data_IF_821723331123
#
_entry.id   IF_821723331123
#
_cell.length_a   1.000
_cell.length_b   1.000
_cell.length_c   1.000
_cell.angle_alpha   90.00
_cell.angle_beta   90.00
_cell.angle_gamma   90.00
#
_symmetry.space_group_name_H-M   'P 1'
#
loop_
_entity.id
_entity.type
_entity.pdbx_description
1 polymer ?
#
# COMPACT_ATOMS: atom_id res chain seq x y z
N UNK A 1 33.59 49.14 22.43
CA UNK A 1 32.94 48.27 23.59
C UNK A 1 31.44 48.74 24.06
N UNK A 2 31.05 47.49 24.01
CA UNK A 2 29.20 47.54 24.83
C UNK A 2 29.31 45.76 24.85
N UNK A 3 29.39 45.71 25.86
CA UNK A 3 28.94 44.17 27.02
C UNK A 3 27.31 44.07 27.39
N UNK A 4 27.03 43.18 26.14
CA UNK A 4 25.68 42.23 26.06
C UNK A 4 25.54 41.58 26.78
N UNK A 5 25.21 41.26 28.53
CA UNK A 5 25.55 40.55 29.27
C UNK A 5 23.90 39.76 29.20
N UNK A 6 24.15 38.43 28.37
CA UNK A 6 23.50 37.48 28.90
C UNK A 6 22.99 37.07 30.05
N UNK A 7 22.22 37.09 30.96
CA UNK A 7 21.44 36.13 31.73
C UNK A 7 20.61 34.67 31.52
N UNK A 8 21.28 33.85 31.92
CA UNK A 8 20.35 32.33 31.02
C UNK A 8 19.29 32.17 32.62
N UNK A 9 17.55 32.08 31.88
CA UNK A 9 17.06 31.83 33.58
C UNK A 9 17.56 30.12 34.08
N UNK A 10 17.50 30.44 34.71
CA UNK A 10 17.24 28.69 36.02
C UNK A 10 15.69 28.29 35.83
N UNK A 11 15.95 27.38 34.08
CA UNK A 11 14.45 26.23 34.78
C UNK A 11 15.12 25.12 35.69
N UNK A 12 14.56 25.31 36.36
CA UNK A 12 14.64 24.16 37.41
C UNK A 12 12.98 23.21 37.20
N UNK A 13 13.69 22.08 35.55
CA UNK A 13 13.15 21.30 35.81
C UNK A 13 12.83 20.28 36.42
N UNK A 14 11.43 20.34 37.40
CA UNK A 14 10.76 19.45 38.20
C UNK A 14 10.47 17.88 38.04
N UNK A 15 11.93 16.89 37.98
CA UNK A 15 11.68 16.01 37.54
C UNK A 15 10.72 14.62 38.21
N UNK A 16 9.89 14.90 37.74
CA UNK A 16 8.35 13.89 37.98
C UNK A 16 9.07 12.48 37.90
N UNK A 17 9.15 11.82 39.26
CA UNK A 17 9.55 10.16 38.77
C UNK A 17 8.44 9.78 38.76
N UNK A 18 7.16 9.54 37.34
CA UNK A 18 6.40 8.44 37.35
C UNK A 18 6.75 7.01 37.99
N UNK A 19 6.58 6.55 38.78
CA UNK A 19 6.79 5.42 39.02
C UNK A 19 4.63 5.11 38.56
N UNK A 20 5.63 3.81 37.71
CA UNK A 20 5.14 3.52 36.64
C UNK A 20 4.79 2.10 37.46
N UNK A 21 2.74 2.18 37.31
CA UNK A 21 2.17 1.09 37.29
C UNK A 21 3.17 -0.33 37.42
N UNK A 22 3.92 -1.19 37.97
CA UNK A 22 4.51 -2.12 37.94
C UNK A 22 3.50 -3.50 37.83
N UNK A 23 3.51 -3.50 35.87
CA UNK A 23 2.08 -4.75 35.87
C UNK A 23 2.70 -5.97 37.07
N UNK A 24 1.93 -6.29 37.51
CA UNK A 24 1.80 -7.48 38.30
C UNK A 24 2.01 -8.78 37.82
N UNK A 25 1.83 -8.20 36.37
CA UNK A 25 3.28 -9.92 35.51
C UNK A 25 4.65 -8.86 34.98
N UNK A 26 4.82 -7.72 35.02
CA UNK A 26 6.45 -7.42 34.55
C UNK A 26 7.17 -8.06 36.00
N UNK A 27 7.84 -9.29 35.38
CA UNK A 27 9.22 -9.88 36.21
C UNK A 27 9.94 -8.81 37.09
N UNK A 28 9.94 -9.33 37.94
CA UNK A 28 10.54 -8.16 39.17
C UNK A 28 11.81 -8.56 38.91
N UNK A 29 12.28 -7.55 38.16
CA UNK A 29 13.95 -7.91 37.68
C UNK A 29 14.77 -7.99 38.19
N UNK A 30 14.91 -7.84 39.82
CA UNK A 30 15.98 -7.54 40.66
C UNK A 30 15.68 -8.95 41.87
N UNK A 31 14.62 -9.88 41.52
CA UNK A 31 14.65 -10.98 42.73
C UNK A 31 15.04 -12.61 42.08
N UNK A 32 16.60 -12.02 42.54
CA UNK A 32 16.91 -13.77 42.47
C UNK A 32 16.79 -14.78 41.14
N UNK A 33 17.45 -14.18 40.01
CA UNK A 33 17.26 -15.00 38.71
C UNK A 33 17.85 -16.82 39.03
N UNK A 34 18.27 -16.58 39.86
CA UNK A 34 19.09 -18.20 40.46
C UNK A 34 17.75 -19.17 40.73
N UNK A 35 16.82 -18.92 41.23
CA UNK A 35 15.67 -19.73 41.41
C UNK A 35 14.42 -19.77 40.57
N UNK A 36 14.64 -19.16 39.64
CA UNK A 36 13.60 -19.17 38.00
C UNK A 36 13.82 -20.17 37.66
N UNK A 37 12.07 -21.09 37.93
CA UNK A 37 12.74 -22.72 37.43
C UNK A 37 12.89 -22.76 35.61
N UNK A 38 13.65 -23.21 35.23
CA UNK A 38 14.15 -23.30 33.78
C UNK A 38 13.69 -24.86 33.14
N UNK A 39 13.05 -25.40 33.55
CA UNK A 39 12.31 -26.63 33.49
C UNK A 39 12.34 -27.69 34.34
N UNK A 40 11.95 -28.97 34.18
CA UNK A 40 11.69 -30.40 34.96
C UNK A 40 12.83 -31.32 34.71
N UNK A 41 13.60 -31.98 35.69
CA UNK A 41 13.93 -33.43 35.48
C UNK A 41 13.44 -34.57 36.43
N UNK A 42 13.42 -35.43 35.95
CA UNK A 42 12.90 -36.61 37.12
C UNK A 42 11.73 -36.58 37.94
N UNK A 43 10.81 -35.35 37.68
CA UNK A 43 9.77 -34.58 38.78
C UNK A 43 10.32 -33.74 39.21
N UNK A 44 11.90 -33.43 39.73
CA UNK A 44 11.93 -31.76 40.05
C UNK A 44 12.14 -30.74 39.22
N UNK A 45 11.72 -29.89 40.20
CA UNK A 45 12.33 -28.02 39.14
C UNK A 45 13.88 -27.86 39.35
N UNK A 46 14.14 -27.29 37.86
CA UNK A 46 15.61 -27.59 37.69
C UNK A 46 15.73 -25.73 37.68
N UNK A 47 16.46 -25.31 38.59
CA UNK A 47 17.10 -23.86 38.45
C UNK A 47 18.29 -23.50 37.36
N UNK A 48 18.76 -22.35 37.68
CA UNK A 48 19.34 -22.16 36.94
C UNK A 48 20.96 -22.21 37.36
N UNK A 49 21.00 -22.80 39.01
CA UNK A 49 22.24 -23.35 39.57
C UNK A 49 21.85 -24.86 38.98
N UNK A 50 20.92 -25.49 39.39
CA UNK A 50 20.93 -27.24 39.11
C UNK A 50 21.75 -27.46 37.77
N UNK A 51 20.72 -26.55 36.53
CA UNK A 51 21.63 -27.00 34.82
C UNK A 51 22.88 -26.43 35.32
N UNK A 52 23.50 -25.70 35.83
CA UNK A 52 25.12 -25.37 36.16
C UNK A 52 25.93 -26.58 36.24
N UNK A 53 25.02 -27.15 37.92
CA UNK A 53 26.36 -28.28 38.37
C UNK A 53 25.54 -29.79 37.60
N UNK A 54 24.10 -29.95 36.94
CA UNK A 54 24.89 -30.44 35.81
C UNK A 54 25.54 -30.56 34.51
N UNK A 55 25.60 -29.81 33.62
CA UNK A 55 26.18 -29.12 32.94
C UNK A 55 27.83 -29.64 33.10
N UNK A 56 28.11 -29.52 34.46
CA UNK A 56 29.43 -29.82 34.95
C UNK A 56 29.73 -31.35 35.29
N UNK A 57 28.84 -31.73 36.05
CA UNK A 57 28.71 -33.05 36.12
C UNK A 57 28.43 -34.30 35.26
N UNK A 58 27.69 -33.80 33.68
CA UNK A 58 27.22 -34.65 32.93
C UNK A 58 28.10 -34.53 31.84
N UNK A 59 28.92 -34.92 31.29
CA UNK A 59 29.53 -34.77 29.75
C UNK A 59 28.81 -34.55 28.67
N UNK A 60 28.15 -35.55 28.97
CA UNK A 60 26.92 -35.69 27.72
C UNK A 60 25.67 -34.81 27.13
N UNK A 61 25.41 -34.16 28.64
CA UNK A 61 24.32 -33.19 29.12
C UNK A 61 24.79 -31.67 27.87
N UNK A 62 26.20 -31.66 28.57
CA UNK A 62 26.88 -30.67 27.83
C UNK A 62 26.88 -30.37 26.61
N UNK A 63 26.74 -31.63 25.82
CA UNK A 63 27.18 -31.69 24.36
C UNK A 63 25.73 -31.57 23.84
N UNK A 64 24.67 -32.35 24.16
CA UNK A 64 23.08 -32.14 24.00
C UNK A 64 23.09 -30.64 24.08
N UNK A 65 23.27 -29.71 25.08
CA UNK A 65 22.53 -28.31 25.47
C UNK A 65 23.60 -27.31 24.39
N UNK A 66 24.51 -27.91 24.24
CA UNK A 66 25.64 -27.17 23.56
C UNK A 66 25.12 -27.06 21.31
N UNK A 67 24.80 -28.49 21.53
CA UNK A 67 23.83 -28.31 20.22
C UNK A 67 22.39 -27.78 20.15
N UNK A 68 21.56 -28.19 21.41
CA UNK A 68 20.59 -27.17 21.45
C UNK A 68 20.77 -25.61 21.24
N UNK A 69 21.53 -25.51 21.90
CA UNK A 69 22.09 -23.63 21.51
C UNK A 69 22.65 -23.34 20.10
N UNK A 70 23.11 -24.28 19.75
CA UNK A 70 23.82 -23.51 18.25
C UNK A 70 22.76 -24.02 17.54
N UNK A 71 21.28 -24.99 16.99
CA UNK A 71 20.16 -25.03 16.58
C UNK A 71 19.27 -23.85 16.73
N UNK A 72 19.02 -23.26 18.21
CA UNK A 72 18.36 -22.15 18.66
C UNK A 72 19.05 -21.31 17.98
N UNK A 73 20.38 -21.06 17.96
CA UNK A 73 20.86 -20.10 17.82
C UNK A 73 20.87 -19.77 15.95
N UNK A 74 20.73 -20.51 15.69
CA UNK A 74 20.35 -20.66 13.98
C UNK A 74 19.29 -20.66 13.33
N UNK A 75 18.09 -21.50 14.42
CA UNK A 75 16.68 -20.78 14.49
C UNK A 75 15.92 -19.33 14.61
N UNK A 76 16.90 -18.38 15.67
CA UNK A 76 16.76 -17.15 15.44
C UNK A 76 16.39 -16.58 14.28
N UNK A 77 14.95 -16.86 13.98
CA UNK A 77 14.37 -16.55 12.47
C UNK A 77 15.19 -14.79 12.49
N UNK A 78 15.55 -13.98 11.54
CA UNK A 78 16.56 -12.56 11.58
C UNK A 78 15.08 -11.47 12.13
N UNK A 79 15.22 -10.71 12.84
CA UNK A 79 14.24 -10.10 13.23
C UNK A 79 13.96 -9.10 12.07
N UNK A 80 13.23 -9.32 12.03
CA UNK A 80 12.47 -8.43 10.00
C UNK A 80 12.92 -7.32 10.28
N UNK A 81 14.54 -6.87 10.28
CA UNK A 81 15.03 -5.95 9.87
C UNK A 81 14.56 -5.87 8.20
N UNK A 82 14.25 -4.39 7.61
CA UNK A 82 13.43 -4.27 6.44
C UNK A 82 15.01 -4.97 5.57
N UNK A 83 14.70 -6.30 4.67
CA UNK A 83 15.91 -6.67 3.82
C UNK A 83 16.07 -5.66 2.80
N UNK A 84 15.37 -4.98 2.37
CA UNK A 84 15.68 -3.65 1.18
C UNK A 84 15.83 -1.95 1.84
N UNK A 85 16.38 -2.46 3.30
CA UNK A 85 16.78 -1.05 4.03
C UNK A 85 17.99 -0.97 3.51
N UNK A 86 18.65 0.03 3.38
CA UNK A 86 20.18 0.38 2.98
C UNK A 86 20.52 -0.08 1.34
N UNK A 87 19.72 -0.75 0.26
CA UNK A 87 20.00 -1.11 -0.73
C UNK A 87 19.57 0.11 -1.76
N UNK A 88 19.95 0.64 -2.94
CA UNK A 88 19.73 1.50 -3.93
C UNK A 88 18.57 1.08 -4.25
N UNK A 89 17.10 2.03 -4.79
CA UNK A 89 15.90 1.76 -5.49
C UNK A 89 15.78 0.38 -6.49
N UNK A 90 16.90 0.77 -7.24
CA UNK A 90 16.71 0.07 -8.63
C UNK A 90 17.03 -1.56 -8.21
N UNK A 91 18.21 -1.49 -7.15
CA UNK A 91 18.17 -2.85 -6.45
C UNK A 91 17.15 -3.64 -5.67
N UNK A 92 16.13 -2.69 -4.88
CA UNK A 92 15.11 -2.91 -3.94
C UNK A 92 13.98 -3.82 -5.35
N UNK A 93 13.69 -3.40 -6.69
CA UNK A 93 12.89 -3.16 -7.26
C UNK A 93 13.16 -4.68 -8.15
N UNK A 94 14.62 -5.27 -8.17
CA UNK A 94 15.02 -6.35 -8.51
C UNK A 94 14.35 -7.58 -7.54
N UNK A 95 14.82 -7.08 -6.31
CA UNK A 95 15.18 -8.30 -5.11
C UNK A 95 13.54 -8.55 -4.89
N UNK A 96 12.40 -7.25 -4.84
CA UNK A 96 11.28 -7.61 -4.71
C UNK A 96 10.70 -8.39 -5.25
N UNK A 97 11.01 -9.38 -6.84
CA UNK A 97 10.53 -10.08 -7.02
C UNK A 97 11.53 -11.34 -6.77
N UNK A 98 12.25 -11.39 -6.36
CA UNK A 98 13.58 -12.76 -6.10
C UNK A 98 13.10 -12.76 -4.14
N UNK A 99 12.37 -13.64 -3.63
CA UNK A 99 12.31 -12.98 -2.32
C UNK A 99 13.00 -14.31 -1.60
N UNK A 100 13.72 -15.24 -2.32
CA UNK A 100 14.33 -16.15 -1.59
C UNK A 100 16.06 -15.67 -1.87
N UNK A 101 16.60 -14.59 -2.58
CA UNK A 101 17.96 -14.38 -2.71
C UNK A 101 17.86 -13.30 -1.80
N UNK A 102 19.18 -13.55 -0.89
CA UNK A 102 19.39 -12.31 0.20
C UNK A 102 20.40 -11.16 -1.11
N UNK A 103 19.37 -9.83 -0.78
CA UNK A 103 19.90 -8.70 -1.49
C UNK A 103 21.18 -8.11 -0.98
N UNK A 104 21.64 -8.07 0.04
CA UNK A 104 23.14 -7.25 0.51
C UNK A 104 24.20 -8.29 0.39
N UNK A 105 23.85 -9.87 0.18
CA UNK A 105 25.20 -10.49 0.16
C UNK A 105 25.30 -10.03 -1.86
N UNK A 106 24.08 -10.07 -2.74
CA UNK A 106 24.26 -9.90 -4.08
C UNK A 106 25.26 -8.21 -4.57
N UNK A 107 24.50 -7.17 -3.66
CA UNK A 107 25.17 -6.31 -3.77
C UNK A 107 26.13 -6.11 -2.98
N UNK A 108 27.21 -6.92 -2.38
CA UNK A 108 28.45 -6.49 -1.74
C UNK A 108 29.19 -7.39 -2.59
N UNK A 109 28.86 -8.18 -3.30
CA UNK A 109 29.47 -8.90 -4.18
C UNK A 109 29.46 -8.01 -5.81
N UNK A 110 28.09 -7.32 -5.95
CA UNK A 110 28.73 -6.58 -7.32
C UNK A 110 29.20 -4.86 -7.00
N UNK A 111 28.95 -5.12 -6.33
CA UNK A 111 30.12 -3.14 -5.61
C UNK A 111 31.37 -4.02 -5.64
N UNK A 112 31.95 -5.01 -5.22
CA UNK A 112 33.54 -5.82 -5.21
C UNK A 112 33.62 -5.67 -6.40
N UNK A 113 32.80 -6.71 -7.58
CA UNK A 113 32.69 -6.38 -9.14
C UNK A 113 33.52 -5.42 -9.95
N UNK A 114 32.57 -4.64 -9.77
CA UNK A 114 32.69 -3.21 -10.17
C UNK A 114 33.90 -1.97 -9.66
N UNK A 115 34.48 -2.62 -8.44
CA UNK A 115 35.52 -2.07 -7.94
C UNK A 115 36.70 -2.57 -8.81
N UNK A 116 36.89 -3.92 -9.37
CA UNK A 116 37.70 -4.42 -9.90
C UNK A 116 37.98 -4.41 -11.11
N UNK A 117 36.46 -4.23 -11.69
CA UNK A 117 36.29 -3.59 -13.25
C UNK A 117 36.88 -2.56 -13.78
N UNK A 118 36.38 -1.54 -12.70
CA UNK A 118 36.83 0.13 -12.56
C UNK A 118 38.67 0.03 -12.11
N UNK A 119 39.18 -0.66 -11.73
CA UNK A 119 40.66 -0.42 -11.30
C UNK A 119 41.24 -1.42 -12.84
N UNK A 120 40.60 -2.53 -12.76
CA UNK A 120 41.13 -3.04 -14.46
C UNK A 120 41.40 -2.15 -15.55
N UNK A 121 39.93 -1.72 -15.81
CA UNK A 121 39.92 -0.53 -16.80
C UNK A 121 40.98 0.94 -16.57
N UNK A 122 41.33 1.09 -15.46
CA UNK A 122 42.15 2.53 -15.28
C UNK A 122 43.69 1.74 -15.12
N UNK A 123 43.87 0.37 -15.28
CA UNK A 123 45.09 -0.14 -15.68
C UNK A 123 45.24 -0.19 -17.26
N UNK A 124 44.38 -0.29 -17.87
CA UNK A 124 44.09 -0.61 -18.92
C UNK A 124 44.57 0.97 -20.46
N UNK A 125 43.79 1.72 -19.64
CA UNK A 125 43.75 3.08 -19.98
C UNK A 125 44.61 3.93 -20.03
N UNK A 126 45.51 3.97 -18.67
CA UNK A 126 46.56 4.60 -18.22
C UNK A 126 47.28 3.89 -19.10
N UNK A 127 47.95 2.40 -19.47
CA UNK A 127 48.60 1.85 -20.21
C UNK A 127 48.69 2.07 -21.44
N UNK A 128 47.61 2.47 -22.15
CA UNK A 128 47.33 2.49 -23.86
C UNK A 128 47.21 3.98 -24.14
N UNK A 129 47.18 5.05 -22.94
CA UNK A 129 47.40 6.71 -23.12
C UNK A 129 48.69 6.90 -23.06
N UNK A 130 50.00 5.98 -22.68
CA UNK A 130 51.12 6.83 -23.03
C UNK A 130 51.82 6.88 -24.69
N UNK A 131 50.87 8.28 -24.69
CA UNK A 131 51.44 9.17 -25.82
C UNK A 131 52.62 9.68 -25.94
N UNK A 132 53.25 9.90 -24.93
CA UNK A 132 53.96 10.58 -24.62
C UNK A 132 55.39 9.64 -25.35
N UNK A 133 56.24 10.43 -26.54
CA UNK A 133 57.26 9.57 -27.32
C UNK A 133 57.85 9.23 -26.01
N UNK A 134 58.54 7.59 -26.42
CA UNK A 134 59.85 7.29 -26.01
C UNK A 134 60.69 7.82 -25.81
N UNK A 135 61.97 8.27 -24.72
CA UNK A 135 63.18 8.84 -25.23
C UNK A 135 63.78 8.29 -25.40
N UNK A 136 64.03 8.13 -26.57
CA UNK A 136 65.35 7.36 -27.18
C UNK A 136 64.67 6.37 -28.83
N UNK A 137 63.58 6.98 -29.14
CA UNK A 137 63.63 5.84 -30.67
C UNK A 137 63.87 7.03 -31.25
N UNK A 138 63.84 6.59 -32.87
CA UNK A 138 64.23 7.16 -34.07
C UNK A 138 62.66 7.38 -34.48
N UNK A 139 62.70 9.09 -34.77
CA UNK A 139 61.41 9.64 -35.45
C UNK A 139 60.52 8.58 -36.42
N UNK A 140 61.72 7.95 -37.35
CA UNK A 140 61.25 6.94 -38.65
C UNK A 140 60.66 5.44 -38.02
N UNK A 141 60.91 5.14 -36.58
CA UNK A 141 60.71 3.88 -35.77
C UNK A 141 59.46 4.10 -35.35
N UNK A 142 59.13 5.54 -34.84
CA UNK A 142 57.80 5.97 -34.17
C UNK A 142 56.80 6.08 -35.26
N UNK A 143 57.31 6.53 -36.15
CA UNK A 143 56.05 6.92 -37.00
C UNK A 143 55.59 5.46 -37.61
N UNK A 144 56.50 4.47 -37.93
CA UNK A 144 55.82 3.23 -38.05
C UNK A 144 54.85 2.50 -37.21
N UNK A 145 55.15 2.61 -35.99
CA UNK A 145 54.29 2.16 -34.40
C UNK A 145 53.20 3.06 -34.24
N UNK A 146 53.38 4.13 -34.58
CA UNK A 146 52.26 4.71 -34.66
C UNK A 146 51.28 4.47 -36.26
N UNK A 147 51.77 3.88 -37.35
CA UNK A 147 51.15 3.33 -38.25
C UNK A 147 50.73 1.97 -38.25
N UNK A 148 51.11 1.15 -37.28
CA UNK A 148 50.83 -0.29 -37.04
C UNK A 148 49.84 0.22 -35.58
N UNK A 149 49.90 1.05 -35.16
CA UNK A 149 48.83 1.46 -33.69
C UNK A 149 46.90 1.64 -34.41
N UNK A 150 47.86 2.30 -35.51
CA UNK A 150 46.45 3.74 -35.83
C UNK A 150 45.59 2.45 -36.80
N UNK A 151 46.20 1.66 -37.10
CA UNK A 151 46.08 0.30 -38.19
C UNK A 151 45.18 -0.56 -37.11
N UNK A 152 45.68 -0.67 -36.08
CA UNK A 152 44.82 -1.52 -34.80
C UNK A 152 43.49 -1.22 -34.52
N UNK A 153 43.83 0.18 -33.91
CA UNK A 153 43.12 1.15 -33.90
C UNK A 153 41.32 0.97 -34.63
N UNK A 154 41.69 1.16 -35.64
CA UNK A 154 41.16 0.87 -36.91
C UNK A 154 40.09 -0.20 -36.96
N UNK A 155 40.82 -1.19 -36.78
CA UNK A 155 40.10 -2.52 -37.11
C UNK A 155 39.32 -2.43 -35.33
N UNK A 156 40.07 -2.44 -34.22
CA UNK A 156 38.77 -2.44 -33.18
C UNK A 156 37.84 -1.54 -32.95
N UNK A 157 37.69 -0.06 -33.80
CA UNK A 157 36.65 0.43 -34.36
C UNK A 157 35.71 -0.18 -35.59
N UNK A 158 36.24 -0.74 -36.43
CA UNK A 158 35.34 -1.46 -37.16
C UNK A 158 34.57 -2.84 -36.58
N UNK A 159 35.28 -3.40 -35.82
CA UNK A 159 34.76 -4.74 -34.92
C UNK A 159 33.65 -4.31 -34.18
N UNK A 160 33.80 -3.00 -32.74
CA UNK A 160 33.34 -2.41 -32.21
C UNK A 160 31.69 -2.08 -32.58
N UNK A 161 31.90 -1.20 -33.94
CA UNK A 161 31.22 -1.17 -34.73
C UNK A 161 29.83 -2.08 -35.56
N UNK A 162 30.04 -3.40 -35.84
CA UNK A 162 29.36 -4.35 -35.53
C UNK A 162 29.26 -5.29 -34.74
N UNK A 163 29.61 -4.99 -33.32
CA UNK A 163 28.74 -5.63 -32.39
C UNK A 163 27.85 -4.10 -31.87
N UNK A 164 27.95 -3.24 -31.81
CA UNK A 164 27.15 -2.16 -31.72
C UNK A 164 25.81 -2.74 -32.69
N UNK A 165 25.95 -2.56 -33.89
CA UNK A 165 24.93 -2.90 -34.93
C UNK A 165 24.25 -4.19 -34.65
N UNK A 166 24.85 -5.26 -33.69
CA UNK A 166 24.17 -6.79 -33.67
C UNK A 166 23.66 -6.31 -32.72
N UNK A 167 23.64 -5.34 -31.34
CA UNK A 167 23.29 -5.06 -29.93
C UNK A 167 21.81 -4.43 -30.90
N UNK A 168 21.94 -3.31 -31.57
CA UNK A 168 20.85 -2.45 -31.65
C UNK A 168 19.48 -3.51 -32.46
N UNK A 169 20.64 -4.60 -33.52
CA UNK A 169 19.36 -5.70 -34.03
C UNK A 169 18.43 -6.64 -32.90
N UNK A 170 19.09 -6.69 -32.20
CA UNK A 170 18.98 -7.50 -30.72
C UNK A 170 17.82 -6.57 -30.03
N UNK A 171 17.98 -5.83 -29.35
CA UNK A 171 17.06 -4.52 -29.20
C UNK A 171 15.50 -4.82 -30.20
N UNK A 172 15.88 -4.68 -31.16
CA UNK A 172 14.74 -3.85 -32.03
C UNK A 172 14.08 -5.54 -32.45
N UNK A 173 14.72 -6.34 -31.93
CA UNK A 173 13.78 -8.05 -31.98
C UNK A 173 13.05 -8.09 -30.55
N UNK A 174 13.92 -7.44 -29.60
CA UNK A 174 13.11 -7.65 -28.04
C UNK A 174 12.19 -6.73 -28.11
N UNK A 175 12.18 -5.67 -28.69
CA UNK A 175 11.11 -4.33 -28.71
C UNK A 175 9.78 -5.22 -29.48
N UNK A 176 10.09 -5.79 -30.89
CA UNK A 176 9.08 -6.57 -31.81
C UNK A 176 8.15 -7.73 -31.06
N UNK A 177 9.04 -8.64 -30.44
CA UNK A 177 8.46 -9.29 -29.32
C UNK A 177 7.79 -9.01 -27.93
N UNK A 178 7.90 -8.17 -27.38
CA UNK A 178 7.23 -7.07 -26.57
C UNK A 178 6.23 -6.83 -27.23
N UNK A 179 6.23 -6.03 -28.28
CA UNK A 179 4.69 -5.66 -28.74
C UNK A 179 3.97 -6.73 -28.84
N UNK A 180 4.38 -8.06 -29.55
CA UNK A 180 3.59 -8.62 -30.02
C UNK A 180 2.46 -9.47 -29.05
N UNK A 181 3.48 -9.88 -27.69
CA UNK A 181 3.37 -10.17 -26.37
C UNK A 181 2.11 -9.39 -25.97
N UNK A 182 2.37 -7.66 -25.97
CA UNK A 182 1.35 -6.93 -25.31
C UNK A 182 -0.35 -7.13 -26.37
N UNK A 183 -0.42 -7.37 -27.82
CA UNK A 183 -1.03 -7.46 -28.20
C UNK A 183 -1.52 -8.54 -27.74
N UNK A 184 -1.00 -9.86 -28.31
CA UNK A 184 -1.75 -11.19 -27.28
C UNK A 184 -2.31 -11.09 -26.31
N UNK A 185 -1.58 -10.45 -24.94
CA UNK A 185 -2.17 -10.36 -24.28
C UNK A 185 -3.61 -9.78 -23.45
N UNK A 186 -3.55 -8.51 -24.56
CA UNK A 186 -4.82 -7.63 -25.00
C UNK A 186 -5.88 -8.68 -25.55
N UNK A 187 -5.82 -9.47 -26.41
CA UNK A 187 -6.68 -10.36 -27.08
C UNK A 187 -7.05 -11.47 -25.75
N UNK A 188 -6.25 -12.01 -25.14
CA UNK A 188 -6.91 -12.70 -24.15
C UNK A 188 -7.85 -12.24 -22.94
N UNK A 189 -7.25 -11.09 -22.20
CA UNK A 189 -7.74 -10.43 -21.89
C UNK A 189 -9.36 -9.64 -22.21
N UNK A 190 -9.55 -9.90 -23.51
CA UNK A 190 -10.48 -9.31 -23.48
C UNK A 190 -11.77 -10.57 -24.28
N UNK A 191 -11.39 -11.45 -24.15
CA UNK A 191 -11.93 -12.75 -24.23
C UNK A 191 -12.00 -12.83 -23.23
N UNK A 192 -11.37 -13.27 -21.74
CA UNK A 192 -11.59 -13.77 -20.54
C UNK A 192 -12.78 -12.86 -19.61
N UNK A 193 -12.82 -11.35 -20.33
CA UNK A 193 -13.88 -10.58 -19.84
C UNK A 193 -15.02 -10.96 -20.41
N UNK A 194 -15.12 -11.19 -22.00
CA UNK A 194 -16.27 -11.25 -22.88
C UNK A 194 -17.00 -12.81 -21.98
N UNK A 195 -15.89 -13.93 -21.78
CA UNK A 195 -16.61 -15.27 -20.75
C UNK A 195 -16.88 -14.92 -19.26
N UNK A 196 -15.90 -14.01 -18.31
CA UNK A 196 -16.84 -13.49 -17.28
C UNK A 196 -18.04 -13.01 -17.68
N UNK A 197 -18.08 -12.10 -18.41
CA UNK A 197 -19.61 -11.26 -18.62
C UNK A 197 -20.83 -12.43 -18.79
N UNK A 198 -20.28 -13.20 -20.15
CA UNK A 198 -21.43 -14.27 -20.21
C UNK A 198 -21.68 -15.56 -18.94
N UNK A 199 -20.51 -15.46 -18.49
CA UNK A 199 -21.08 -16.34 -17.36
C UNK A 199 -21.65 -15.92 -16.27
N UNK A 200 -21.40 -14.40 -15.83
CA UNK A 200 -22.06 -13.77 -15.06
C UNK A 200 -23.92 -13.16 -15.22
N UNK A 201 -24.26 -13.56 -16.81
CA UNK A 201 -25.14 -13.43 -17.48
C UNK A 201 -25.70 -14.91 -17.38
N UNK A 202 -25.29 -15.55 -17.73
CA UNK A 202 -25.63 -17.28 -17.39
C UNK A 202 -26.64 -17.66 -16.03
N UNK A 203 -25.46 -17.14 -15.24
CA UNK A 203 -25.85 -17.27 -13.76
C UNK A 203 -26.98 -16.21 -13.29
N UNK A 204 -27.36 -15.10 -14.18
CA UNK A 204 -27.97 -14.19 -13.95
C UNK A 204 -28.04 -13.20 -12.69
N UNK A 205 -26.67 -12.95 -12.28
CA UNK A 205 -25.98 -11.84 -11.59
C UNK A 205 -26.61 -10.60 -12.11
N UNK A 206 -25.92 -10.42 -13.39
CA UNK A 206 -26.15 -9.49 -13.71
C UNK A 206 -27.18 -8.84 -14.03
N UNK A 207 -28.36 -9.43 -14.52
CA UNK A 207 -29.88 -9.03 -14.95
C UNK A 207 -29.99 -8.90 -13.94
N UNK A 208 -30.28 -9.70 -12.52
CA UNK A 208 -31.14 -9.24 -11.16
C UNK A 208 -29.96 -7.85 -10.46
N UNK A 209 -28.72 -7.96 -10.79
CA UNK A 209 -28.57 -6.08 -10.45
C UNK A 209 -28.57 -5.03 -11.16
N UNK A 210 -28.90 -5.24 -12.47
CA UNK A 210 -29.35 -4.34 -13.09
C UNK A 210 -30.60 -3.73 -12.50
N UNK A 211 -31.48 -4.61 -12.56
CA UNK A 211 -32.83 -4.58 -12.19
C UNK A 211 -32.84 -4.21 -10.93
N UNK A 212 -32.33 -4.53 -9.62
CA UNK A 212 -32.07 -3.69 -8.75
C UNK A 212 -31.63 -2.71 -8.27
N UNK A 213 -30.85 -1.77 -9.33
CA UNK A 213 -30.27 -0.36 -9.39
C UNK A 213 -31.15 0.50 -10.67
N UNK A 214 -32.28 -0.59 -11.19
CA UNK A 214 -33.09 0.51 -11.31
C UNK A 214 -34.29 0.84 -10.82
N UNK A 215 -34.38 -0.18 -9.30
CA UNK A 215 -35.87 -0.14 -8.56
C UNK A 215 -34.86 0.88 -7.46
N UNK A 216 -33.69 1.20 -7.39
CA UNK A 216 -33.46 1.98 -6.26
C UNK A 216 -33.26 3.30 -7.31
N UNK A 217 -33.15 3.39 -8.34
CA UNK A 217 -33.32 4.82 -9.60
C UNK A 217 -34.66 5.17 -9.00
N UNK A 218 -35.56 4.50 -9.86
CA UNK A 218 -37.20 4.65 -9.61
C UNK A 218 -37.39 4.98 -7.66
N UNK A 219 -37.44 4.12 -7.21
CA UNK A 219 -37.42 4.59 -5.57
C UNK A 219 -37.19 6.58 -5.33
N UNK A 220 -35.58 6.68 -5.82
CA UNK A 220 -35.14 7.57 -4.81
C UNK A 220 -35.69 9.15 -5.98
N UNK A 221 -36.24 8.82 -6.97
CA UNK A 221 -36.93 9.57 -8.29
C UNK A 221 -38.18 9.68 -7.00
N UNK A 222 -38.99 8.82 -7.07
CA UNK A 222 -40.51 8.82 -6.55
C UNK A 222 -40.02 9.75 -4.66
N UNK A 223 -38.94 9.19 -4.19
CA UNK A 223 -38.98 9.86 -2.64
C UNK A 223 -38.80 11.50 -2.98
N UNK A 224 -38.23 11.82 -4.46
CA UNK A 224 -37.42 13.30 -4.67
C UNK A 224 -38.84 13.88 -4.97
N UNK A 225 -39.54 13.40 -5.71
CA UNK A 225 -41.00 14.05 -6.18
C UNK A 225 -41.82 14.33 -5.03
N UNK A 226 -41.97 13.60 -4.19
CA UNK A 226 -42.95 13.03 -3.05
C UNK A 226 -42.58 14.75 -1.95
N UNK A 227 -41.09 14.53 -2.11
CA UNK A 227 -40.38 15.69 -1.33
C UNK A 227 -40.82 17.24 -1.93
N UNK A 228 -40.70 17.65 -3.24
CA UNK A 228 -40.79 18.48 -3.35
C UNK A 228 -42.57 18.81 -3.95
N UNK A 229 -43.40 17.77 -4.43
CA UNK A 229 -44.75 18.34 -3.62
C UNK A 229 -45.13 18.76 -2.45
N UNK A 230 -44.42 18.00 -1.12
CA UNK A 230 -44.89 18.27 0.10
C UNK A 230 -43.87 20.07 0.21
N UNK A 231 -42.88 20.27 -0.29
CA UNK A 231 -42.59 21.43 -0.11
C UNK A 231 -43.39 22.63 -0.57
N UNK A 232 -43.84 21.96 -2.14
CA UNK A 232 -44.80 22.95 -3.20
C UNK A 232 -46.12 23.22 -2.12
N UNK A 233 -46.92 21.96 -1.88
CA UNK A 233 -47.85 22.10 -0.59
C UNK A 233 -47.79 23.22 0.58
N UNK A 234 -46.61 22.96 0.73
CA UNK A 234 -46.44 23.80 2.17
C UNK A 234 -46.02 25.44 1.75
N UNK A 235 -45.03 25.88 0.55
CA UNK A 235 -45.32 26.95 -0.05
C UNK A 235 -46.27 27.70 -0.29
N UNK A 236 -47.47 26.87 -0.69
CA UNK A 236 -49.17 27.52 -0.99
C UNK A 236 -49.62 27.49 0.49
N UNK A 237 -49.62 26.74 1.06
CA UNK A 237 -49.87 26.95 2.36
C UNK A 237 -49.48 28.32 3.14
N UNK A 238 -48.31 28.39 3.24
CA UNK A 238 -47.44 29.96 3.49
C UNK A 238 -48.02 31.23 2.61
N UNK A 239 -48.34 30.90 1.77
CA UNK A 239 -48.55 32.12 1.03
C UNK A 239 -49.46 32.53 1.21
N UNK A 240 -51.22 31.38 1.67
CA UNK A 240 -52.09 31.72 1.99
C UNK A 240 -52.12 32.21 3.23
N UNK A 241 -51.74 31.99 4.01
CA UNK A 241 -50.98 32.60 5.55
C UNK A 241 -50.90 33.90 5.57
N UNK A 242 -49.82 34.25 4.44
CA UNK A 242 -49.30 35.75 4.41
C UNK A 242 -50.21 36.36 3.72
N UNK A 243 -51.09 36.25 2.67
CA UNK A 243 -52.15 36.70 2.50
C UNK A 243 -53.90 37.23 3.05
N UNK A 244 -53.63 36.24 3.92
CA UNK A 244 -54.55 36.21 5.53
C UNK A 244 -53.84 36.86 6.52
N UNK A 245 -52.89 37.11 6.59
CA UNK A 245 -52.05 38.37 7.87
C UNK A 245 -52.36 39.65 6.71
N UNK A 246 -51.54 39.21 5.78
CA UNK A 246 -51.47 40.94 4.91
C UNK A 246 -53.35 41.75 4.70
N UNK A 247 -54.37 40.78 4.73
CA UNK A 247 -55.92 40.88 5.17
C UNK A 247 -55.98 41.65 6.36
N UNK A 248 -55.61 41.05 7.45
CA UNK A 248 -55.70 41.81 8.95
C UNK A 248 -54.78 42.27 9.21
N UNK A 249 -54.01 43.29 8.85
CA UNK A 249 -53.25 44.16 8.88
C UNK A 249 -53.41 45.40 8.31
N UNK A 250 -54.00 45.10 7.07
CA UNK A 250 -55.17 46.12 6.23
C UNK A 250 -56.34 46.92 6.92
N UNK A 251 -56.94 45.44 7.71
CA UNK A 251 -58.27 46.03 8.53
C UNK A 251 -57.79 46.91 9.74
N UNK A 252 -56.90 46.11 10.21
CA UNK A 252 -56.54 46.92 11.96
C UNK A 252 -55.66 48.40 11.67
N UNK A 253 -55.21 48.70 10.29
CA UNK A 253 -54.71 50.07 9.93
C UNK A 253 -55.95 50.38 9.57
N UNK A 254 -57.43 50.00 8.92
CA UNK A 254 -58.62 50.42 8.82
C UNK A 254 -59.48 51.16 9.98
N UNK A 255 -59.17 50.28 10.97
CA UNK A 255 -59.99 50.75 12.14
C UNK A 255 -58.94 51.43 12.93
N UNK A 256 -57.66 51.66 12.76
CA UNK A 256 -56.66 52.70 13.51
C UNK A 256 -56.69 53.48 13.00
N UNK A 257 -56.89 54.02 11.85
CA UNK A 257 -57.33 54.88 11.10
C UNK A 257 -58.80 55.74 11.07
N UNK A 258 -59.77 55.16 11.21
CA UNK A 258 -60.64 55.53 11.67
C UNK A 258 -61.39 55.81 13.37
N UNK A 259 -60.39 55.27 13.97
CA UNK A 259 -60.20 55.51 15.76
C UNK A 259 -58.99 56.94 15.69
N UNK A 260 -58.22 56.84 14.87
CA UNK A 260 -57.48 57.93 14.71
C UNK A 260 -58.47 59.46 14.80
N UNK A 261 -59.58 59.47 13.81
CA UNK A 261 -60.25 60.35 13.09
C UNK A 261 -61.32 60.45 13.98
N UNK A 262 -61.41 60.10 15.24
CA UNK A 262 -62.76 59.78 15.83
C UNK A 262 -62.08 60.02 17.48
N UNK A 263 -61.39 60.95 18.05
CA UNK A 263 -60.92 61.22 19.33
C UNK A 263 -60.11 62.38 19.60
N UNK A 264 -61.10 63.49 19.67
CA UNK A 264 -61.24 64.67 20.76
C UNK A 264 -61.80 63.46 21.50
N UNK A 265 -61.18 62.90 23.08
CA UNK A 265 -61.53 62.79 24.42
C UNK A 265 -60.52 61.80 25.01
N UNK A 266 -60.15 61.75 25.96
CA UNK A 266 -59.60 61.01 26.51
C UNK A 266 -59.71 60.06 27.48
N UNK A 267 -60.32 58.92 27.16
CA UNK A 267 -60.61 57.69 27.78
C UNK A 267 -59.55 56.96 28.45
N UNK A 268 -59.32 57.00 29.15
CA UNK A 268 -58.63 55.84 30.93
C UNK A 268 -59.24 54.19 30.75
N UNK A 269 -58.49 53.35 30.13
CA UNK A 269 -58.29 52.38 30.55
C UNK A 269 -59.39 51.25 30.61
N UNK A 270 -59.67 49.82 30.44
CA UNK A 270 -58.08 49.29 31.10
C UNK A 270 -57.85 47.76 30.33
N UNK A 271 -57.00 47.15 30.45
CA UNK A 271 -56.27 46.33 29.78
C UNK A 271 -56.86 44.75 29.59
N UNK A 272 -57.32 43.87 27.96
CA UNK A 272 -57.49 42.72 27.52
C UNK A 272 -56.37 41.73 28.57
N UNK A 273 -57.11 40.79 29.16
CA UNK A 273 -56.05 39.48 29.54
C UNK A 273 -55.79 38.48 28.08
N UNK A 274 -54.81 38.45 28.14
CA UNK A 274 -53.46 37.42 27.11
C UNK A 274 -55.23 36.13 27.16
N UNK A 275 -55.94 35.76 26.85
CA UNK A 275 -56.66 34.23 26.55
C UNK A 275 -55.18 33.02 26.33
N UNK A 276 -55.89 31.97 26.89
CA UNK A 276 -55.26 31.25 26.64
C UNK A 276 -54.50 30.37 24.98
N UNK A 277 -53.62 29.99 25.45
CA UNK A 277 -52.96 28.96 23.77
C UNK A 277 -53.64 27.63 24.00
N UNK A 278 -54.18 26.88 23.38
CA UNK A 278 -54.71 25.93 23.08
C UNK A 278 -53.75 24.93 23.11
N UNK A 279 -53.93 23.83 24.17
CA UNK A 279 -52.45 22.99 23.87
C UNK A 279 -52.28 22.44 22.85
N UNK A 280 -51.40 22.11 21.89
CA UNK A 280 -50.60 21.62 21.13
C UNK A 280 -50.12 20.24 21.67
N UNK A 281 -51.14 19.36 21.25
CA UNK A 281 -50.92 17.72 21.18
C UNK A 281 -49.77 17.44 20.33
N UNK A 282 -48.64 17.38 21.66
CA UNK A 282 -47.42 16.55 20.89
C UNK A 282 -47.20 15.35 20.55
N UNK A 283 -47.54 15.45 18.71
CA UNK A 283 -47.56 14.48 17.89
C UNK A 283 -46.05 13.81 17.74
N UNK A 284 -46.06 12.76 19.09
CA UNK A 284 -44.68 11.87 18.49
C UNK A 284 -44.30 11.41 17.29
N UNK A 285 -43.40 12.95 16.91
CA UNK A 285 -42.07 12.17 15.62
C UNK A 285 -41.75 10.85 15.92
N UNK A 286 -41.48 10.07 14.72
CA UNK A 286 -40.98 8.85 14.62
C UNK A 286 -39.52 8.97 14.90
N UNK A 287 -38.72 8.81 15.83
CA UNK A 287 -37.49 8.91 15.30
C UNK A 287 -36.70 8.17 14.23
N UNK A 288 -35.89 8.85 13.93
CA UNK A 288 -34.98 7.98 12.69
C UNK A 288 -34.40 6.58 13.30
N UNK A 289 -34.94 5.90 12.00
CA UNK A 289 -34.33 4.51 12.05
C UNK A 289 -32.97 4.51 12.28
N UNK A 290 -32.59 4.01 13.46
CA UNK A 290 -30.90 3.38 13.72
C UNK A 290 -31.00 2.30 12.90
N UNK A 291 -29.99 2.72 11.70
CA UNK A 291 -29.98 0.91 10.45
C UNK A 291 -28.48 1.03 11.41
N UNK A 292 -28.60 -0.57 12.38
CA UNK A 292 -27.65 -0.81 12.43
C UNK A 292 -27.11 -1.88 11.36
N UNK A 293 -25.86 -2.09 10.73
CA UNK A 293 -25.73 -3.13 9.72
C UNK A 293 -25.93 -4.20 10.40
N UNK A 294 -26.61 -5.05 9.85
CA UNK A 294 -26.58 -6.86 10.31
C UNK A 294 -25.58 -7.02 10.01
N UNK A 295 -24.68 -7.52 10.54
CA UNK A 295 -23.66 -9.00 10.34
C UNK A 295 -24.00 -10.04 10.17
N UNK A 296 -24.22 -10.62 9.40
CA UNK A 296 -24.40 -12.28 9.57
C UNK A 296 -25.17 -12.51 7.67
N UNK A 297 -23.93 -13.18 6.93
CA UNK A 297 -23.89 -14.00 6.45
C UNK A 297 -22.05 -14.21 6.42
N UNK A 298 -21.67 -15.40 6.82
CA UNK A 298 -20.69 -16.21 6.31
C UNK A 298 -20.24 -17.20 4.98
N UNK A 299 -19.99 -16.70 3.52
CA UNK A 299 -19.77 -17.30 3.18
C UNK A 299 -18.49 -18.43 3.19
N UNK A 300 -18.92 -19.38 2.37
CA UNK A 300 -17.86 -20.41 2.96
C UNK A 300 -17.00 -20.10 1.69
N UNK A 301 -15.66 -19.66 1.84
CA UNK A 301 -14.53 -19.96 1.14
C UNK A 301 -14.10 -21.72 0.67
N UNK A 302 -14.03 -22.06 -0.68
CA UNK A 302 -13.98 -23.08 -1.02
C UNK A 302 -12.12 -23.31 -0.98
N UNK A 303 -11.79 -24.23 -0.30
CA UNK A 303 -10.72 -24.17 0.50
C UNK A 303 -9.75 -24.93 -1.56
N UNK A 304 -8.92 -23.34 -1.59
CA UNK A 304 -7.86 -24.12 -2.27
C UNK A 304 -7.15 -25.23 -2.00
N UNK A 305 -7.09 -26.49 -2.78
CA UNK A 305 -5.96 -27.38 -2.13
C UNK A 305 -4.96 -27.24 -2.41
N UNK A 306 -3.69 -26.64 -1.86
CA UNK A 306 -2.30 -26.47 -2.18
C UNK A 306 -2.12 -28.04 -1.93
N UNK A 307 -2.11 -28.59 -3.45
CA UNK A 307 -1.42 -29.57 -3.72
C UNK A 307 0.40 -29.79 -4.07
N UNK A 308 0.92 -29.59 -2.94
CA UNK A 308 2.58 -30.01 -2.96
C UNK A 308 2.89 -31.00 -3.71
N UNK A 309 2.73 -30.82 -5.36
CA UNK A 309 3.87 -32.49 -6.16
C UNK A 309 4.86 -31.69 -6.13
N UNK A 310 5.95 -32.24 -5.02
CA UNK A 310 6.73 -32.33 -5.75
C UNK A 310 7.29 -32.63 -6.97
N UNK A 311 8.14 -31.93 -7.96
CA UNK A 311 8.75 -32.13 -9.35
C UNK A 311 10.02 -31.25 -8.87
N UNK A 312 10.93 -31.93 -8.85
CA UNK A 312 12.11 -31.18 -9.15
C UNK A 312 12.55 -30.95 -10.94
N UNK A 313 12.42 -29.49 -10.79
CA UNK A 313 12.90 -28.87 -12.17
C UNK A 313 14.37 -28.93 -12.65
N UNK A 314 14.23 -29.06 -14.04
CA UNK A 314 15.90 -28.64 -14.36
C UNK A 314 16.00 -27.02 -14.16
N UNK A 315 17.27 -27.04 -14.21
CA UNK A 315 18.01 -25.60 -14.05
C UNK A 315 16.98 -24.15 -15.51
N UNK A 316 17.43 -22.60 -14.85
CA UNK A 316 16.41 -22.14 -15.65
C UNK A 316 17.11 -21.82 -16.99
N UNK A 317 18.54 -22.25 -17.41
CA UNK A 317 19.27 -22.14 -18.56
C UNK A 317 18.48 -23.04 -19.80
N UNK A 318 17.66 -23.74 -19.24
CA UNK A 318 17.10 -25.20 -20.01
C UNK A 318 15.57 -24.71 -20.82
N UNK A 319 15.24 -23.45 -20.56
CA UNK A 319 13.69 -23.72 -20.49
C UNK A 319 13.57 -22.03 -22.06
N UNK A 320 13.99 -21.84 -22.37
CA UNK A 320 14.06 -20.65 -23.86
C UNK A 320 14.41 -21.85 -24.86
N UNK A 321 14.03 -22.87 -25.25
CA UNK A 321 14.07 -23.45 -26.61
C UNK A 321 13.52 -24.64 -26.59
N UNK A 322 12.21 -24.66 -25.81
CA UNK A 322 10.88 -25.71 -25.95
C UNK A 322 9.71 -24.48 -26.18
N UNK A 323 9.39 -23.68 -26.77
CA UNK A 323 8.31 -22.69 -26.85
C UNK A 323 8.02 -22.66 -27.82
N UNK A 324 8.33 -23.94 -28.88
CA UNK A 324 7.77 -23.68 -30.26
C UNK A 324 6.79 -24.96 -30.31
N UNK A 325 5.34 -24.18 -30.79
CA UNK A 325 4.15 -24.93 -31.18
C UNK A 325 3.25 -25.39 -30.23
N UNK A 326 2.48 -24.20 -29.24
CA UNK A 326 1.06 -24.58 -28.92
C UNK A 326 0.35 -24.53 -30.07
N UNK A 327 -0.01 -25.11 -30.77
CA UNK A 327 -1.18 -25.39 -31.80
C UNK A 327 -2.14 -24.68 -31.05
N UNK A 328 -3.13 -24.00 -31.24
CA UNK A 328 -4.23 -23.72 -31.31
C UNK A 328 -5.15 -24.47 -32.08
N UNK A 329 -6.07 -25.22 -31.65
CA UNK A 329 -7.23 -25.45 -32.82
C UNK A 329 -8.20 -24.66 -33.95
N UNK A 330 -8.42 -24.87 -34.82
CA UNK A 330 -9.23 -23.72 -35.43
C UNK A 330 -10.62 -23.83 -34.97
N UNK A 331 -11.20 -22.66 -34.47
CA UNK A 331 -12.40 -22.53 -33.81
C UNK A 331 -13.70 -22.65 -35.22
N UNK A 332 -13.96 -23.66 -34.92
CA UNK A 332 -15.36 -24.10 -36.52
C UNK A 332 -16.21 -23.22 -36.33
N UNK A 333 -16.31 -22.69 -37.53
CA UNK A 333 -17.66 -21.69 -37.90
C UNK A 333 -18.85 -22.52 -37.89
N UNK A 334 -19.71 -22.61 -36.78
CA UNK A 334 -21.38 -23.51 -36.49
C UNK A 334 -21.77 -22.78 -35.53
N UNK A 335 -23.23 -22.54 -36.91
CA UNK A 335 -24.61 -22.11 -36.45
C UNK A 335 -24.89 -20.23 -36.15
N UNK A 336 -24.68 -19.53 -37.58
CA UNK A 336 -26.04 -18.82 -37.75
C UNK A 336 -26.65 -19.66 -38.94
N UNK A 337 -27.94 -19.87 -37.89
CA UNK A 337 -29.51 -20.00 -38.62
C UNK A 337 -30.13 -19.27 -37.57
#
# INVERSE_FOLDING_TARGET
MSSFAKEDPDEAEEKFEEKDDQSPWADSDDEDNNDRVLGWRDGESLTRRDLRQILQREPQARERYESLRRDSASKKRPVQVEALSGLPPEWQAVYALAPDADPQVAWSRAKLEESRSKRQKKETLDDRLQWESRPGESIEQEITRLKSEAAEVKKDVSANKKVQEDWAKKVEDSQAVLKEGKAVSRTVLRAFETASYDHSVAKGQLRSSEMYFQFLTQDTKQNTQLQVSTLERSCALMDKTMDLLKGHIRTLNEVANMSSASELEPFFSPSPQLGAVPATKTQKSPAPGNMTPRTGAATPHPGVATSQVGVAGPSPLQRASKLKALKVPPVSPSLRD
#
